data_IF_789477716089
#
_entry.id   IF_789477716089
#
_cell.length_a   1.000
_cell.length_b   1.000
_cell.length_c   1.000
_cell.angle_alpha   90.00
_cell.angle_beta   90.00
_cell.angle_gamma   90.00
#
_symmetry.space_group_name_H-M   'P 1'
#
loop_
_entity.id
_entity.type
_entity.pdbx_description
1 polymer ?
#
# COMPACT_ATOMS: atom_id res chain seq x y z
N UNK A 1 4.17 31.67 64.52
CA UNK A 1 4.93 31.91 63.35
C UNK A 1 5.27 31.08 62.42
N UNK A 2 3.99 30.57 62.19
CA UNK A 2 4.00 28.85 61.64
C UNK A 2 4.04 29.24 59.74
N UNK A 3 5.43 29.23 59.29
CA UNK A 3 4.88 29.11 57.50
C UNK A 3 4.88 27.87 56.96
N UNK A 4 3.24 27.73 56.25
CA UNK A 4 2.99 26.48 55.55
C UNK A 4 3.53 27.09 54.09
N UNK A 5 4.65 25.81 53.86
CA UNK A 5 4.99 25.82 52.38
C UNK A 5 4.22 25.14 51.40
N UNK A 6 3.61 25.82 50.82
CA UNK A 6 2.73 25.26 49.89
C UNK A 6 3.85 25.30 47.97
N UNK A 7 4.20 23.84 47.89
CA UNK A 7 4.81 23.55 46.50
C UNK A 7 4.36 22.12 46.78
N UNK A 8 3.99 21.44 45.40
CA UNK A 8 3.71 20.04 45.06
C UNK A 8 2.49 20.01 43.77
N UNK A 9 2.15 20.96 43.03
CA UNK A 9 1.27 20.08 42.21
C UNK A 9 1.37 20.67 40.43
N UNK A 10 2.27 20.38 39.81
CA UNK A 10 2.65 20.71 38.44
C UNK A 10 3.65 19.74 37.53
N UNK A 11 3.12 18.46 37.83
CA UNK A 11 3.77 17.58 36.88
C UNK A 11 3.01 16.69 36.19
N UNK A 12 1.70 16.40 36.31
CA UNK A 12 0.80 15.45 35.89
C UNK A 12 0.09 15.23 34.59
N UNK A 13 0.11 17.04 34.10
CA UNK A 13 -0.88 17.56 32.67
C UNK A 13 -0.21 16.62 31.52
N UNK A 14 1.24 16.89 31.48
CA UNK A 14 2.64 16.77 30.07
C UNK A 14 2.03 15.79 29.75
N UNK A 15 2.07 14.30 30.45
CA UNK A 15 2.25 12.78 29.79
C UNK A 15 0.98 12.49 29.18
N UNK A 16 -0.43 13.08 29.29
CA UNK A 16 -1.53 12.69 28.69
C UNK A 16 -1.87 13.27 27.39
N UNK A 17 -1.09 14.49 27.46
CA UNK A 17 -1.24 15.23 25.95
C UNK A 17 -0.45 14.75 24.83
N UNK A 18 0.92 14.46 25.22
CA UNK A 18 1.79 13.48 24.32
C UNK A 18 0.93 12.24 23.84
N UNK A 19 0.08 11.36 24.74
CA UNK A 19 -0.07 10.24 24.23
C UNK A 19 -1.38 10.48 23.36
N UNK A 20 -2.37 11.41 23.85
CA UNK A 20 -3.24 11.75 22.56
C UNK A 20 -3.12 12.02 21.19
N UNK A 21 -1.56 12.86 20.88
CA UNK A 21 -1.70 13.37 19.84
C UNK A 21 -0.91 12.30 18.93
N UNK A 22 -0.07 11.34 19.46
CA UNK A 22 0.36 10.42 18.85
C UNK A 22 -0.72 9.34 18.85
N UNK A 23 -2.04 9.14 19.58
CA UNK A 23 -3.01 7.99 19.37
C UNK A 23 -3.83 8.63 17.72
N UNK A 24 -4.12 10.29 17.68
CA UNK A 24 -4.82 10.79 16.90
C UNK A 24 -4.08 10.77 15.74
N UNK A 25 -2.77 10.96 15.25
CA UNK A 25 -1.34 10.79 14.31
C UNK A 25 -1.39 9.49 13.76
N UNK A 26 -1.32 8.02 14.61
CA UNK A 26 -1.75 7.12 14.42
C UNK A 26 -2.97 6.76 13.51
N UNK A 27 -4.28 7.46 14.08
CA UNK A 27 -5.59 6.93 13.65
C UNK A 27 -5.91 7.34 12.27
N UNK A 28 -5.33 9.00 11.78
CA UNK A 28 -5.29 9.67 10.62
C UNK A 28 -4.27 8.68 9.80
N UNK A 29 -2.98 8.13 10.22
CA UNK A 29 -1.93 7.42 9.07
C UNK A 29 -3.22 6.36 8.42
N UNK A 30 -3.83 5.80 9.36
CA UNK A 30 -4.62 4.40 9.57
C UNK A 30 -5.55 4.68 8.09
N UNK A 31 -5.99 5.67 8.56
CA UNK A 31 -7.47 6.19 8.27
C UNK A 31 -7.23 6.60 6.66
N UNK A 32 -6.05 7.32 6.51
CA UNK A 32 -4.91 7.09 5.04
C UNK A 32 -4.82 6.03 4.32
N UNK A 33 -4.12 5.45 4.99
CA UNK A 33 -3.91 3.53 4.51
C UNK A 33 -4.79 3.14 4.15
N UNK A 34 -6.13 2.99 4.54
CA UNK A 34 -7.39 2.30 4.00
C UNK A 34 -7.54 3.02 2.86
N UNK A 35 -7.58 4.27 2.30
CA UNK A 35 -8.34 5.33 2.07
C UNK A 35 -8.46 5.06 -0.13
N UNK A 36 -7.73 3.92 -0.07
CA UNK A 36 -7.32 3.59 -1.85
C UNK A 36 -8.93 2.15 -2.04
N UNK A 37 -9.33 1.76 -0.95
CA UNK A 37 -10.00 0.75 -0.49
C UNK A 37 -12.00 1.00 -0.74
N UNK A 38 -12.61 0.49 -1.71
CA UNK A 38 -13.94 0.71 -1.27
C UNK A 38 -14.31 1.25 0.10
N UNK A 39 -15.59 1.23 0.61
CA UNK A 39 -15.53 1.78 1.85
C UNK A 39 -16.39 0.46 2.96
N UNK A 40 -16.55 -0.22 2.60
CA UNK A 40 -17.07 -1.62 2.84
C UNK A 40 -15.74 -2.79 3.16
N UNK A 41 -14.82 -2.11 2.31
CA UNK A 41 -13.43 -3.41 2.97
C UNK A 41 -12.34 -2.46 3.83
N UNK A 42 -12.49 -0.72 4.19
CA UNK A 42 -12.15 0.23 5.17
C UNK A 42 -11.83 -0.88 6.62
N UNK A 43 -12.76 -0.68 7.06
CA UNK A 43 -12.80 -1.39 8.72
C UNK A 43 -12.13 -2.44 9.12
N UNK A 44 -12.04 -3.08 8.39
CA UNK A 44 -11.48 -5.32 8.53
C UNK A 44 -10.36 -4.98 7.72
N UNK A 45 -9.87 -4.25 7.12
CA UNK A 45 -8.12 -4.31 6.50
C UNK A 45 -7.08 -4.13 7.27
N UNK A 46 -5.92 -4.91 7.20
CA UNK A 46 -5.30 -4.77 8.24
C UNK A 46 -4.01 -3.62 7.19
N UNK A 47 -3.44 -2.90 8.40
CA UNK A 47 -2.62 -1.93 8.08
C UNK A 47 -1.18 -2.23 9.18
N UNK A 48 -0.28 -2.25 7.55
CA UNK A 48 1.41 -2.22 8.27
C UNK A 48 1.91 -1.75 7.45
N UNK A 49 3.37 -1.42 8.29
CA UNK A 49 4.45 -0.96 7.72
C UNK A 49 5.57 -2.03 7.41
N UNK A 50 6.44 -1.95 6.81
CA UNK A 50 7.54 -2.44 7.26
C UNK A 50 8.86 -1.57 8.27
N UNK A 51 10.12 -1.92 8.43
CA UNK A 51 11.19 -1.55 9.09
C UNK A 51 12.06 -1.06 7.68
N UNK A 52 12.25 -0.26 7.88
CA UNK A 52 13.28 0.27 6.33
C UNK A 52 15.07 -0.30 6.62
N UNK A 53 15.42 -0.97 8.10
CA UNK A 53 16.87 -1.10 7.80
C UNK A 53 16.17 -2.55 8.18
N UNK A 54 15.77 -3.33 8.59
CA UNK A 54 14.96 -4.87 8.73
C UNK A 54 14.35 -5.53 7.72
N UNK A 55 13.57 -5.00 7.22
CA UNK A 55 12.41 -5.28 6.12
C UNK A 55 11.27 -6.30 6.92
N UNK A 56 11.27 -6.06 7.85
CA UNK A 56 10.17 -6.51 8.76
C UNK A 56 9.36 -5.81 9.39
N UNK A 57 7.88 -6.54 9.14
CA UNK A 57 6.75 -6.36 9.02
C UNK A 57 6.04 -5.52 10.51
N UNK A 58 5.65 -4.78 10.58
CA UNK A 58 4.85 -4.12 11.87
C UNK A 58 3.82 -3.58 11.57
N UNK A 59 2.55 -4.08 12.33
CA UNK A 59 1.35 -4.18 12.08
C UNK A 59 0.97 -2.96 13.02
N UNK A 60 0.33 -2.11 12.51
CA UNK A 60 -0.69 -1.20 13.05
C UNK A 60 -1.82 -1.10 13.23
N UNK A 61 -2.65 -1.70 12.68
CA UNK A 61 -3.79 -2.35 12.79
C UNK A 61 -4.36 -3.87 12.39
N UNK A 62 -4.59 -4.80 13.11
CA UNK A 62 -4.49 -5.93 12.67
C UNK A 62 -6.14 -5.76 11.92
N UNK A 63 -6.85 -6.72 11.18
CA UNK A 63 -7.89 -6.66 10.28
C UNK A 63 -8.24 -8.12 10.19
N UNK A 64 -9.58 -8.14 9.31
CA UNK A 64 -10.11 -9.79 9.74
C UNK A 64 -10.10 -10.05 8.32
N UNK A 65 -10.30 -8.66 6.77
CA UNK A 65 -10.24 -9.16 5.53
C UNK A 65 -9.33 -9.64 4.95
N UNK A 66 -9.48 -9.81 3.50
CA UNK A 66 -8.29 -10.49 2.53
C UNK A 66 -7.72 -8.95 1.97
N UNK A 67 -7.66 -7.78 2.74
CA UNK A 67 -6.81 -7.17 2.38
C UNK A 67 -5.78 -6.14 3.13
N UNK A 68 -4.64 -6.01 3.00
CA UNK A 68 -3.89 -5.44 3.62
C UNK A 68 -2.87 -4.09 3.11
N UNK A 69 -3.00 -2.80 3.84
CA UNK A 69 -2.46 -1.98 3.40
C UNK A 69 -1.40 -1.24 3.82
N UNK A 70 -0.60 -0.74 3.32
CA UNK A 70 0.39 0.48 4.16
C UNK A 70 0.42 2.02 3.59
N UNK A 71 0.92 2.55 4.96
CA UNK A 71 0.60 4.18 4.94
C UNK A 71 1.13 4.96 3.49
N UNK A 72 0.78 5.92 3.14
CA UNK A 72 1.43 6.34 1.74
C UNK A 72 2.92 6.78 2.28
N UNK A 73 3.46 6.16 1.29
CA UNK A 73 5.33 6.80 1.34
C UNK A 73 5.58 8.01 0.75
N UNK A 74 6.92 7.84 0.52
CA UNK A 74 7.38 9.33 0.52
C UNK A 74 7.20 10.11 -1.35
N UNK A 75 6.53 9.20 -1.84
CA UNK A 75 6.47 9.51 -3.42
C UNK A 75 5.00 9.73 -3.35
N UNK A 76 3.98 9.93 -2.51
CA UNK A 76 2.77 10.51 -2.48
C UNK A 76 1.87 8.83 -2.54
N UNK A 77 2.03 7.57 -2.81
CA UNK A 77 1.49 6.78 -3.02
C UNK A 77 1.02 5.69 -2.10
N UNK A 78 -0.52 5.44 -1.90
CA UNK A 78 -1.04 4.70 -0.88
C UNK A 78 -1.79 3.47 -1.58
N UNK A 79 -0.75 2.11 -0.79
CA UNK A 79 -1.44 0.58 -1.69
C UNK A 79 -1.74 -0.23 -0.61
N UNK A 80 -2.54 -0.40 -1.21
CA UNK A 80 -3.80 -2.01 -0.43
C UNK A 80 -3.67 -3.32 -1.38
N UNK A 81 -3.19 -4.33 -0.76
CA UNK A 81 -2.81 -5.80 -1.35
C UNK A 81 -3.70 -6.97 -0.98
N UNK A 82 -4.26 -7.99 -1.84
CA UNK A 82 -4.59 -8.94 -1.28
C UNK A 82 -3.66 -9.68 -0.20
N UNK A 83 -4.27 -10.24 0.74
CA UNK A 83 -3.89 -10.88 2.05
C UNK A 83 -2.65 -12.35 1.39
N UNK A 84 -3.01 -12.99 0.21
CA UNK A 84 -2.06 -13.20 -0.39
C UNK A 84 -1.01 -13.42 -0.97
N UNK A 85 -0.92 -11.83 -0.96
CA UNK A 85 0.72 -11.48 -1.66
C UNK A 85 1.69 -11.27 -0.26
N UNK A 86 0.94 -11.17 0.43
CA UNK A 86 2.27 -11.17 1.83
C UNK A 86 3.34 -11.99 1.74
N UNK A 87 3.76 -12.95 1.61
CA UNK A 87 5.08 -13.56 1.53
C UNK A 87 5.86 -12.90 0.72
N UNK A 88 5.22 -12.88 -0.90
CA UNK A 88 5.75 -11.69 -1.60
C UNK A 88 6.24 -11.06 -1.31
N UNK A 89 5.33 -9.90 -0.60
CA UNK A 89 6.09 -8.33 -0.16
C UNK A 89 6.62 -8.07 0.87
N UNK A 90 6.74 -9.46 2.18
CA UNK A 90 7.41 -9.74 3.43
C UNK A 90 9.02 -9.89 2.64
N UNK A 91 9.21 -10.44 1.45
CA UNK A 91 10.37 -10.78 1.03
C UNK A 91 10.99 -9.71 0.28
N UNK A 92 10.27 -9.09 -0.66
CA UNK A 92 10.43 -8.18 -1.32
C UNK A 92 11.19 -7.02 -0.46
N UNK A 93 10.39 -6.68 0.75
CA UNK A 93 11.01 -5.78 2.12
C UNK A 93 12.01 -6.21 2.32
N UNK A 94 12.42 -7.65 2.93
CA UNK A 94 13.83 -7.81 3.42
C UNK A 94 14.66 -7.67 2.03
N UNK A 95 15.05 -8.21 0.81
CA UNK A 95 15.43 -7.86 0.09
C UNK A 95 15.84 -6.47 -0.04
N UNK A 96 15.30 -5.57 0.19
CA UNK A 96 14.94 -4.19 -0.50
C UNK A 96 16.10 -3.61 0.84
N UNK A 97 15.85 -3.76 2.32
CA UNK A 97 16.71 -3.87 3.44
C UNK A 97 17.92 -4.40 3.32
N UNK A 98 18.38 -5.68 2.35
CA UNK A 98 19.82 -6.14 1.62
C UNK A 98 20.63 -4.99 1.06
N UNK A 99 19.84 -4.15 0.61
CA UNK A 99 20.73 -3.09 -0.70
C UNK A 99 20.45 -3.35 -1.92
N UNK A 100 18.96 -4.43 -2.58
CA UNK A 100 18.72 -4.55 -3.59
C UNK A 100 17.69 -3.58 -4.02
N UNK A 101 17.75 -3.03 -5.41
CA UNK A 101 16.80 -2.66 -5.86
C UNK A 101 16.54 -2.53 -7.03
N UNK A 102 15.62 -1.74 -8.13
CA UNK A 102 15.58 -1.87 -9.57
C UNK A 102 15.08 -2.92 -10.29
N UNK A 103 16.14 -3.49 -10.84
CA UNK A 103 16.16 -4.78 -11.88
C UNK A 103 16.89 -5.73 -10.96
N UNK A 104 18.07 -5.82 -9.97
CA UNK A 104 18.29 -6.61 -9.14
C UNK A 104 17.12 -7.53 -8.07
N UNK A 105 16.53 -6.15 -7.36
CA UNK A 105 15.16 -6.74 -6.34
C UNK A 105 14.78 -7.64 -7.76
N UNK A 106 13.65 -6.98 -8.95
CA UNK A 106 13.18 -7.78 -9.59
C UNK A 106 13.65 -9.53 -10.09
N UNK A 107 15.04 -9.67 -10.63
CA UNK A 107 15.63 -10.79 -10.51
C UNK A 107 15.78 -11.18 -9.39
N UNK A 108 15.81 -11.25 -8.24
CA UNK A 108 15.84 -12.08 -7.17
C UNK A 108 14.58 -12.58 -6.58
N UNK A 109 13.51 -11.43 -6.75
CA UNK A 109 12.11 -12.17 -6.83
C UNK A 109 11.39 -13.46 -7.53
N UNK A 110 12.02 -12.59 -9.36
CA UNK A 110 11.77 -13.92 -10.03
C UNK A 110 12.39 -15.09 -9.34
N UNK A 111 13.62 -14.89 -9.29
CA UNK A 111 14.55 -16.28 -8.98
C UNK A 111 13.42 -17.18 -7.91
N UNK A 112 13.25 -16.53 -6.77
CA UNK A 112 12.14 -16.80 -5.72
C UNK A 112 11.03 -17.17 -6.35
N UNK A 113 10.38 -16.61 -6.94
CA UNK A 113 9.06 -17.48 -8.02
C UNK A 113 9.71 -19.04 -8.29
N UNK A 114 10.55 -18.90 -9.57
CA UNK A 114 10.88 -19.72 -10.08
C UNK A 114 11.35 -21.18 -9.08
N UNK A 115 11.90 -21.04 -7.72
CA UNK A 115 11.92 -21.77 -6.70
C UNK A 115 10.89 -22.00 -6.18
N UNK A 116 10.00 -21.55 -6.33
CA UNK A 116 8.52 -21.84 -5.51
C UNK A 116 8.61 -21.57 -4.22
N UNK A 117 9.63 -20.42 -3.54
CA UNK A 117 9.59 -19.98 -2.34
C UNK A 117 8.57 -19.02 -2.28
N UNK A 118 7.78 -18.85 -3.29
CA UNK A 118 7.22 -17.61 -3.22
C UNK A 118 5.82 -18.20 -4.43
N UNK A 119 4.91 -17.60 -4.14
CA UNK A 119 3.60 -18.06 -5.21
C UNK A 119 3.39 -17.02 -6.23
N UNK A 120 3.48 -17.54 -7.42
CA UNK A 120 3.20 -16.45 -8.17
C UNK A 120 1.93 -14.97 -8.51
N UNK A 121 1.93 -14.28 -9.14
CA UNK A 121 0.81 -13.52 -8.78
C UNK A 121 -0.84 -13.86 -9.42
N UNK A 122 -1.96 -13.74 -8.18
CA UNK A 122 -2.63 -14.50 -9.06
C UNK A 122 -3.68 -13.83 -10.10
N UNK A 123 -4.20 -14.52 -11.21
CA UNK A 123 -5.04 -14.10 -12.17
C UNK A 123 -6.03 -13.63 -11.34
N UNK A 124 -6.61 -12.24 -11.91
CA UNK A 124 -7.62 -11.68 -11.04
C UNK A 124 -7.55 -11.06 -9.82
N UNK A 125 -6.04 -11.00 -9.26
CA UNK A 125 -5.77 -10.42 -8.26
C UNK A 125 -5.50 -8.98 -7.93
N UNK A 126 -6.21 -8.24 -7.22
CA UNK A 126 -6.72 -6.75 -7.37
C UNK A 126 -5.82 -6.00 -6.22
N UNK A 127 -4.97 -5.04 -6.47
CA UNK A 127 -4.33 -4.30 -6.11
C UNK A 127 -5.09 -2.38 -6.40
N UNK A 128 -4.96 -2.09 -4.62
CA UNK A 128 -6.08 -0.33 -4.71
C UNK A 128 -4.66 0.19 -4.70
N UNK A 129 -4.50 1.19 -4.96
CA UNK A 129 -3.69 2.36 -5.18
C UNK A 129 -4.36 3.54 -4.84
N UNK A 130 -4.31 4.94 -4.43
CA UNK A 130 -4.35 5.83 -4.45
C UNK A 130 -3.00 7.49 -4.34
N UNK A 131 -2.66 8.02 -5.03
CA UNK A 131 -2.28 9.13 -5.01
C UNK A 131 -2.38 10.03 -4.69
N UNK A 132 -1.48 11.04 -4.08
CA UNK A 132 -2.09 12.00 -3.11
C UNK A 132 -2.18 13.44 -3.91
N UNK A 133 -1.48 13.70 -5.00
CA UNK A 133 -1.72 14.31 -5.63
C UNK A 133 -2.67 14.97 -7.21
N UNK A 134 -3.35 15.90 -7.40
CA UNK A 134 -4.27 16.01 -8.97
C UNK A 134 -3.52 16.03 -9.98
N UNK A 135 -2.02 15.88 -10.47
CA UNK A 135 -1.13 15.72 -10.93
C UNK A 135 -1.56 14.19 -11.75
N UNK A 136 -1.57 13.54 -11.12
CA UNK A 136 -1.65 12.23 -11.00
C UNK A 136 -3.43 11.27 -11.11
N UNK A 137 -3.09 10.43 -11.43
CA UNK A 137 -4.75 9.51 -11.36
C UNK A 137 -4.62 9.01 -10.17
N UNK A 138 -5.19 9.62 -9.11
CA UNK A 138 -5.82 9.67 -7.84
C UNK A 138 -6.45 8.18 -7.12
N UNK A 139 -6.93 7.65 -8.02
CA UNK A 139 -7.38 6.22 -7.41
C UNK A 139 -6.93 5.49 -8.76
N UNK A 140 -7.11 4.37 -8.83
CA UNK A 140 -6.19 3.36 -9.59
C UNK A 140 -6.68 2.00 -9.26
N UNK A 141 -7.30 1.10 -9.56
CA UNK A 141 -7.22 -0.35 -9.57
C UNK A 141 -6.66 -1.19 -10.60
N UNK A 142 -5.80 -2.13 -9.92
CA UNK A 142 -4.85 -2.93 -10.55
C UNK A 142 -5.12 -4.15 -10.79
N UNK A 143 -5.44 -4.93 -11.52
CA UNK A 143 -6.14 -6.85 -12.02
C UNK A 143 -4.67 -6.89 -12.53
N UNK A 144 -4.26 -7.58 -11.18
CA UNK A 144 -2.99 -8.89 -12.41
C UNK A 144 -3.52 -9.90 -13.49
N UNK A 145 -3.25 -9.98 -14.47
CA UNK A 145 -3.42 -10.47 -15.60
C UNK A 145 -2.00 -12.02 -16.07
N UNK A 146 -1.91 -12.46 -15.12
CA UNK A 146 -0.30 -13.01 -16.13
C UNK A 146 -0.73 -13.74 -17.17
N UNK A 147 0.31 -13.33 -18.09
CA UNK A 147 0.12 -13.94 -19.14
C UNK A 147 -0.65 -13.30 -20.50
N UNK A 148 -1.31 -12.92 -19.73
CA UNK A 148 -2.50 -12.01 -20.69
C UNK A 148 -1.62 -11.08 -21.29
N UNK A 149 -2.54 -11.00 -23.12
CA UNK A 149 -1.92 -10.18 -23.86
C UNK A 149 -3.27 -9.18 -24.12
N UNK A 150 -3.15 -7.91 -24.46
CA UNK A 150 -3.73 -7.05 -25.30
C UNK A 150 -4.72 -7.30 -26.15
N UNK A 151 -3.90 -8.29 -27.49
CA UNK A 151 -5.11 -8.37 -28.42
C UNK A 151 -6.10 -9.58 -27.73
N UNK A 152 -5.89 -10.30 -26.92
CA UNK A 152 -6.82 -11.43 -26.54
C UNK A 152 -8.05 -10.61 -25.36
N UNK A 153 -7.68 -9.31 -24.84
CA UNK A 153 -8.61 -9.04 -23.90
C UNK A 153 -9.27 -7.83 -24.75
N UNK A 154 -8.78 -7.19 -26.11
CA UNK A 154 -9.28 -6.07 -26.55
C UNK A 154 -8.78 -4.53 -26.05
N UNK A 155 -7.52 -4.84 -25.25
CA UNK A 155 -7.38 -3.41 -24.29
C UNK A 155 -6.32 -2.75 -25.21
N UNK A 156 -6.23 -1.34 -24.71
CA UNK A 156 -5.56 -0.56 -25.13
C UNK A 156 -3.61 -0.68 -24.44
N UNK A 157 -2.61 -0.94 -24.79
CA UNK A 157 -1.30 -0.38 -24.33
C UNK A 157 -0.62 0.71 -23.75
N UNK A 158 -1.64 1.53 -24.63
CA UNK A 158 -1.10 3.21 -24.17
C UNK A 158 -1.46 3.61 -23.03
N UNK A 159 -0.86 4.24 -22.01
CA UNK A 159 -1.01 4.86 -21.11
C UNK A 159 -2.27 5.79 -21.31
N UNK A 160 -3.48 5.98 -20.31
CA UNK A 160 -4.60 6.81 -20.57
C UNK A 160 -4.36 7.61 -19.60
N UNK A 161 -3.29 8.15 -19.19
CA UNK A 161 -3.45 9.21 -18.34
C UNK A 161 -4.32 10.49 -18.09
N UNK A 162 -3.61 11.04 -19.53
CA UNK A 162 -4.91 12.41 -19.96
C UNK A 162 -6.08 12.34 -19.52
N UNK A 163 -6.75 11.25 -20.36
CA UNK A 163 -8.03 10.76 -20.20
C UNK A 163 -8.46 10.62 -18.71
N UNK A 164 -7.63 9.64 -18.29
CA UNK A 164 -8.12 9.78 -16.53
C UNK A 164 -8.21 10.67 -15.70
N UNK A 165 -7.43 11.47 -15.99
CA UNK A 165 -7.35 13.29 -15.43
C UNK A 165 -8.28 13.87 -15.42
N UNK A 166 -9.15 14.03 -16.84
CA UNK A 166 -10.31 14.88 -17.26
C UNK A 166 -11.24 13.96 -17.03
N UNK A 167 -11.66 13.28 -16.00
CA UNK A 167 -12.18 11.86 -15.72
C UNK A 167 -12.90 10.71 -16.08
N UNK A 168 -12.42 10.12 -17.45
CA UNK A 168 -12.81 9.42 -18.23
C UNK A 168 -11.70 8.01 -17.79
N UNK A 169 -12.77 6.80 -17.17
CA UNK A 169 -12.38 5.51 -16.61
C UNK A 169 -11.50 5.29 -17.63
N UNK A 170 -11.39 5.26 -19.03
CA UNK A 170 -10.61 4.41 -19.66
C UNK A 170 -9.24 3.62 -19.32
N UNK A 171 -10.01 1.92 -19.39
CA UNK A 171 -8.42 0.89 -18.76
C UNK A 171 -7.55 0.94 -19.71
N UNK A 172 -6.26 0.47 -19.59
CA UNK A 172 -5.55 -0.14 -20.26
C UNK A 172 -4.60 -0.98 -19.59
N UNK A 173 -3.48 -1.70 -20.71
CA UNK A 173 -2.84 -3.12 -19.61
C UNK A 173 -1.53 -2.39 -19.81
N UNK A 174 -1.01 -3.12 -18.53
CA UNK A 174 0.86 -2.95 -18.95
C UNK A 174 1.16 -3.78 -18.97
N UNK A 175 2.80 -4.27 -19.43
CA UNK A 175 3.28 -5.52 -19.72
C UNK A 175 2.50 -6.80 -20.11
N UNK A 176 1.81 -6.31 -21.74
CA UNK A 176 1.27 -7.81 -21.73
C UNK A 176 1.61 -9.19 -22.28
N UNK A 177 1.69 -9.67 -22.26
CA UNK A 177 2.38 -11.40 -22.44
C UNK A 177 3.32 -11.41 -21.41
N UNK A 178 3.01 -11.36 -20.34
CA UNK A 178 4.47 -11.11 -19.28
C UNK A 178 3.47 -11.71 -17.78
N UNK A 179 4.31 -12.36 -17.15
CA UNK A 179 4.03 -12.68 -15.80
C UNK A 179 3.38 -11.86 -14.77
N UNK A 180 3.97 -10.12 -15.07
CA UNK A 180 3.61 -9.11 -14.89
C UNK A 180 2.45 -8.16 -15.58
N UNK A 181 1.37 -9.26 -16.56
CA UNK A 181 0.87 -8.53 -17.42
C UNK A 181 -0.27 -8.10 -16.17
N UNK A 182 -1.20 -7.10 -16.52
CA UNK A 182 -2.13 -6.28 -15.65
C UNK A 182 -3.07 -5.24 -16.42
N UNK A 183 -4.08 -4.94 -15.93
CA UNK A 183 -5.20 -3.82 -16.25
C UNK A 183 -4.73 -2.22 -15.17
N UNK A 184 -4.82 -1.45 -15.94
CA UNK A 184 -4.96 -0.30 -14.86
C UNK A 184 -6.13 0.19 -14.82
N UNK A 185 -6.96 0.37 -14.43
CA UNK A 185 -8.60 0.96 -14.09
C UNK A 185 -8.46 2.16 -13.62
N UNK A 186 -8.70 3.24 -14.01
CA UNK A 186 -8.82 4.86 -13.06
C UNK A 186 -9.94 4.81 -12.53
N UNK A 187 -10.47 5.25 -11.28
CA UNK A 187 -11.50 4.57 -10.53
C UNK A 187 -11.55 6.25 -9.74
N UNK A 188 -12.31 7.18 -10.83
CA UNK A 188 -12.60 8.16 -10.47
C UNK A 188 -13.47 8.83 -9.69
N UNK A 189 -13.12 9.63 -8.69
CA UNK A 189 -14.25 9.46 -7.84
C UNK A 189 -14.83 10.80 -7.95
#
# INVERSE_FOLDING_TARGET
MSRINLTLTAFFAGSLLASQASAQSMEETIAKAVSPLPEDLRAEATVYRYNEDTGERITLRAGSNHVECTPTDDEGFTWCYPIRDRERRDLSAKLAAEGLEGEALQTAMQAAEDAGAIEPMAFGSIIYRRFDTPDRIQYLWVIMMPDATAEELGMPTGRQRDNALAGKGTPWMMRPGTSGAHLMIPING
#
